data_IF_782341348004
#
_entry.id   IF_782341348004
#
_cell.length_a   1.000
_cell.length_b   1.000
_cell.length_c   1.000
_cell.angle_alpha   90.00
_cell.angle_beta   90.00
_cell.angle_gamma   90.00
#
_symmetry.space_group_name_H-M   'P 1'
#
loop_
_entity.id
_entity.type
_entity.pdbx_description
1 polymer ?
#
# COMPACT_ATOMS: atom_id res chain seq x y z
N UNK A 1 4.38 13.90 15.65
CA UNK A 1 4.05 12.85 14.99
C UNK A 1 2.31 13.17 14.71
N UNK A 2 2.10 11.97 13.94
CA UNK A 2 0.43 12.06 13.53
C UNK A 2 0.23 10.83 14.12
N UNK A 3 -1.08 11.06 15.19
CA UNK A 3 -1.70 10.09 16.07
C UNK A 3 -3.09 9.21 14.62
N UNK A 4 -2.85 8.21 14.59
CA UNK A 4 -4.06 7.78 14.08
C UNK A 4 -4.45 6.34 14.59
N UNK A 5 -5.94 6.22 14.63
CA UNK A 5 -6.23 4.60 14.97
C UNK A 5 -6.88 4.07 13.76
N UNK A 6 -6.78 2.93 13.36
CA UNK A 6 -6.95 2.22 12.45
C UNK A 6 -8.62 1.19 12.81
N UNK A 7 -8.97 1.32 12.18
CA UNK A 7 -10.57 0.59 11.94
C UNK A 7 -11.09 -0.50 11.00
N UNK A 8 -10.83 -1.85 11.85
CA UNK A 8 -11.19 -2.64 10.95
C UNK A 8 -12.92 -2.88 10.63
N UNK A 9 -13.50 -2.98 10.01
CA UNK A 9 -14.80 -3.20 9.49
C UNK A 9 -14.76 -4.77 8.18
N UNK A 10 -15.41 -5.69 9.21
CA UNK A 10 -15.80 -7.11 8.55
C UNK A 10 -16.51 -7.39 7.43
N UNK A 11 -17.20 -6.18 6.73
CA UNK A 11 -17.88 -6.32 5.80
C UNK A 11 -19.06 -6.98 6.11
N UNK A 12 -19.76 -6.84 7.17
CA UNK A 12 -20.98 -7.80 7.63
C UNK A 12 -21.68 -7.54 8.41
N UNK A 13 -20.96 -6.60 9.10
CA UNK A 13 -21.62 -6.28 10.53
C UNK A 13 -21.25 -6.85 11.72
N UNK A 14 -22.21 -6.73 12.83
CA UNK A 14 -21.82 -7.11 14.26
C UNK A 14 -22.25 -8.86 14.46
N UNK A 15 -22.76 -9.33 13.45
CA UNK A 15 -23.25 -10.76 13.10
C UNK A 15 -22.45 -11.79 12.88
N UNK A 16 -22.86 -13.18 12.91
CA UNK A 16 -21.93 -13.99 12.10
C UNK A 16 -22.18 -13.59 10.76
N UNK A 17 -21.42 -14.19 9.71
CA UNK A 17 -21.33 -14.03 8.42
C UNK A 17 -23.03 -15.28 7.86
N UNK A 18 -22.80 -16.41 8.27
CA UNK A 18 -24.30 -17.09 7.66
C UNK A 18 -24.89 -16.71 8.26
N UNK A 19 -25.26 -16.07 9.15
CA UNK A 19 -26.95 -15.72 9.13
C UNK A 19 -26.60 -14.21 8.53
N UNK A 20 -25.99 -13.23 8.40
CA UNK A 20 -26.05 -12.10 7.60
C UNK A 20 -26.59 -12.72 6.08
N UNK A 21 -25.74 -13.34 5.71
CA UNK A 21 -26.08 -14.04 4.19
C UNK A 21 -27.03 -14.45 4.23
N UNK A 22 -27.85 -15.39 5.51
CA UNK A 22 -28.83 -16.13 4.60
C UNK A 22 -30.28 -14.94 5.16
N UNK A 23 -30.16 -14.10 6.20
CA UNK A 23 -31.03 -13.09 6.07
C UNK A 23 -31.18 -11.93 5.30
N UNK A 24 -30.00 -11.49 4.28
CA UNK A 24 -29.91 -10.86 3.37
C UNK A 24 -29.95 -11.55 1.70
N UNK A 25 -30.18 -12.96 1.96
CA UNK A 25 -30.37 -13.80 0.27
C UNK A 25 -31.50 -13.26 -0.39
N UNK A 26 -32.71 -12.47 0.16
CA UNK A 26 -33.41 -12.18 -0.83
C UNK A 26 -33.31 -10.51 -1.43
N UNK A 27 -32.29 -9.56 -0.81
CA UNK A 27 -31.80 -8.66 -1.84
C UNK A 27 -30.94 -8.62 -2.13
N UNK A 28 -29.88 -9.87 -2.23
CA UNK A 28 -28.67 -10.24 -3.08
C UNK A 28 -29.15 -10.97 -4.05
N UNK A 29 -30.32 -11.82 -4.53
CA UNK A 29 -30.95 -12.37 -5.62
C UNK A 29 -31.17 -10.61 -6.17
N UNK A 30 -32.29 -9.84 -5.56
CA UNK A 30 -32.62 -8.99 -6.52
C UNK A 30 -31.69 -7.80 -7.03
N UNK A 31 -30.15 -7.82 -5.83
CA UNK A 31 -29.19 -6.80 -6.39
C UNK A 31 -28.32 -7.78 -7.55
N UNK A 32 -28.43 -9.42 -7.78
CA UNK A 32 -27.97 -10.34 -8.64
C UNK A 32 -26.60 -10.02 -8.02
N UNK A 33 -26.35 -9.79 -6.61
CA UNK A 33 -24.67 -9.54 -6.12
C UNK A 33 -24.52 -9.60 -4.63
N UNK A 34 -23.80 -10.39 -4.14
CA UNK A 34 -24.02 -10.19 -2.56
C UNK A 34 -23.47 -9.18 -2.02
N UNK A 35 -24.12 -8.59 -1.08
CA UNK A 35 -23.96 -6.91 -0.68
C UNK A 35 -23.23 -7.08 0.57
N UNK A 36 -23.23 -7.88 1.24
CA UNK A 36 -22.36 -8.15 2.52
C UNK A 36 -21.24 -9.71 2.31
N UNK A 37 -19.93 -9.26 3.03
CA UNK A 37 -19.29 -10.13 3.08
C UNK A 37 -17.57 -10.05 3.43
N UNK A 38 -16.70 -10.88 3.00
CA UNK A 38 -15.22 -10.44 3.34
C UNK A 38 -15.01 -9.55 2.16
N UNK A 39 -15.75 -9.80 0.44
CA UNK A 39 -15.23 -8.67 0.19
C UNK A 39 -15.46 -7.28 0.04
N UNK A 40 -16.40 -6.88 1.27
CA UNK A 40 -16.52 -6.06 1.21
C UNK A 40 -16.16 -5.06 2.76
N UNK A 41 -15.18 -5.92 3.26
CA UNK A 41 -14.19 -6.15 4.24
C UNK A 41 -13.32 -4.59 4.01
N UNK A 42 -13.20 -3.76 5.30
CA UNK A 42 -12.17 -2.44 4.35
C UNK A 42 -11.70 -1.79 6.40
N UNK A 43 -10.97 -1.29 6.10
CA UNK A 43 -10.31 -0.34 7.11
C UNK A 43 -10.36 1.01 7.45
N UNK A 44 -10.81 1.85 8.11
CA UNK A 44 -10.36 3.20 8.32
C UNK A 44 -9.45 3.37 8.86
N UNK A 45 -8.97 4.78 8.68
CA UNK A 45 -7.64 5.38 9.15
C UNK A 45 -8.52 6.52 9.58
N UNK A 46 -8.73 6.59 11.46
CA UNK A 46 -9.07 7.84 11.98
C UNK A 46 -7.98 8.69 12.78
N UNK A 47 -8.43 9.68 12.61
CA UNK A 47 -7.75 10.95 13.43
C UNK A 47 -8.81 11.93 14.22
N UNK A 48 -8.29 11.67 16.09
CA UNK A 48 -9.51 12.03 16.93
C UNK A 48 -10.53 11.59 16.39
N UNK A 49 -11.11 10.37 15.98
CA UNK A 49 -12.22 10.36 15.76
C UNK A 49 -12.89 10.09 14.28
N UNK A 50 -12.27 11.15 13.27
CA UNK A 50 -12.33 11.67 12.12
C UNK A 50 -11.79 10.78 11.19
N UNK A 51 -12.30 11.05 9.83
CA UNK A 51 -11.20 9.96 8.70
C UNK A 51 -10.39 10.70 8.33
N UNK A 52 -9.17 10.50 8.12
CA UNK A 52 -7.72 10.83 8.01
C UNK A 52 -7.87 11.41 6.86
N UNK A 53 -8.88 11.16 5.59
CA UNK A 53 -8.92 11.92 4.75
C UNK A 53 -9.57 12.74 4.72
N UNK A 54 -10.84 13.68 5.47
CA UNK A 54 -11.13 15.03 5.72
C UNK A 54 -9.95 15.75 6.31
N UNK A 55 -8.96 15.34 7.19
CA UNK A 55 -8.42 15.58 8.23
C UNK A 55 -6.75 15.84 8.21
N UNK A 56 -6.32 15.22 7.12
CA UNK A 56 -4.92 15.32 6.60
C UNK A 56 -4.61 16.35 5.05
N UNK A 57 -3.62 16.83 5.09
CA UNK A 57 -3.08 17.30 3.98
C UNK A 57 -3.16 16.08 2.77
N UNK A 58 -2.61 16.14 1.81
CA UNK A 58 -2.67 15.49 0.61
C UNK A 58 -0.51 14.65 1.00
N UNK A 59 -0.21 15.49 1.13
CA UNK A 59 1.42 15.15 1.59
C UNK A 59 1.61 14.14 3.09
N UNK A 60 -0.02 14.20 3.60
CA UNK A 60 0.05 13.36 4.89
C UNK A 60 -0.66 12.40 4.62
N UNK A 61 -1.46 12.06 3.87
CA UNK A 61 -2.16 10.52 3.29
C UNK A 61 -1.14 9.88 2.04
N UNK A 62 -0.58 10.78 1.45
CA UNK A 62 0.97 10.12 1.11
C UNK A 62 1.43 9.21 1.91
N UNK A 63 2.39 10.19 2.81
CA UNK A 63 2.96 9.29 4.15
C UNK A 63 2.32 8.10 4.86
N UNK A 64 0.99 8.61 4.89
CA UNK A 64 0.08 7.36 5.83
C UNK A 64 0.05 5.96 4.71
N UNK A 65 -0.15 6.05 3.65
CA UNK A 65 -0.59 4.97 2.83
C UNK A 65 0.60 4.38 2.72
N UNK A 66 1.85 4.86 2.36
CA UNK A 66 3.26 4.43 2.21
C UNK A 66 3.67 3.54 3.79
N UNK A 67 3.51 4.25 4.91
CA UNK A 67 3.65 3.47 6.01
C UNK A 67 2.52 2.37 6.17
N UNK A 68 1.56 2.10 5.73
CA UNK A 68 0.86 1.29 5.84
C UNK A 68 1.44 0.06 4.74
N UNK A 69 1.38 0.23 3.82
CA UNK A 69 2.44 -0.54 2.93
C UNK A 69 3.81 -1.04 3.25
N UNK A 70 4.36 -0.62 3.78
CA UNK A 70 5.45 -1.14 4.98
C UNK A 70 5.75 -1.63 5.96
N UNK A 71 4.05 -1.41 6.76
CA UNK A 71 3.61 -2.34 7.98
C UNK A 71 3.05 -3.50 7.56
N UNK A 72 2.53 -3.49 6.21
CA UNK A 72 2.29 -4.86 5.55
C UNK A 72 3.39 -5.88 4.84
N UNK A 73 4.56 -5.20 4.38
CA UNK A 73 5.84 -5.77 4.08
C UNK A 73 5.70 -6.71 5.40
N UNK A 74 6.54 -5.79 6.30
CA UNK A 74 6.81 -6.04 7.73
C UNK A 74 6.17 -7.41 8.11
N UNK A 75 4.83 -7.41 8.31
CA UNK A 75 4.15 -8.32 8.59
C UNK A 75 3.99 -9.76 8.12
N UNK A 76 4.17 -9.11 6.63
CA UNK A 76 4.35 -10.39 5.31
C UNK A 76 5.83 -11.34 6.09
N UNK A 77 7.20 -10.62 5.81
CA UNK A 77 8.25 -10.94 6.22
C UNK A 77 8.23 -11.66 7.53
N UNK A 78 7.84 -11.31 8.76
CA UNK A 78 7.57 -12.24 10.07
C UNK A 78 6.77 -13.15 9.82
N UNK A 79 5.73 -13.46 8.69
CA UNK A 79 5.12 -14.72 8.61
C UNK A 79 5.81 -15.60 7.44
N UNK A 80 7.11 -15.43 7.95
CA UNK A 80 8.05 -16.28 6.10
C UNK A 80 8.03 -15.80 4.92
N UNK A 81 6.79 -14.64 4.59
CA UNK A 81 6.13 -14.52 3.03
C UNK A 81 7.56 -13.91 2.30
N UNK A 82 7.86 -13.90 0.87
CA UNK A 82 8.44 -13.03 0.28
C UNK A 82 8.01 -12.06 -0.16
N UNK A 83 7.20 -10.69 -0.18
CA UNK A 83 6.57 -9.91 -0.85
C UNK A 83 7.82 -9.79 -1.71
N UNK A 84 7.01 -8.90 -2.69
CA UNK A 84 7.82 -8.11 -4.41
C UNK A 84 6.85 -6.85 -3.88
N UNK A 85 7.79 -5.72 -3.47
CA UNK A 85 7.13 -4.31 -3.55
C UNK A 85 7.23 -3.87 -4.90
N UNK A 86 6.58 -2.89 -6.09
CA UNK A 86 6.43 -2.46 -6.75
C UNK A 86 5.85 -1.18 -6.40
N UNK A 87 6.91 0.03 -6.76
CA UNK A 87 7.07 1.38 -6.84
C UNK A 87 6.84 2.08 -8.33
N UNK A 88 5.53 2.39 -8.46
CA UNK A 88 5.13 3.19 -9.43
C UNK A 88 5.74 4.68 -9.34
N UNK A 89 7.08 5.22 -10.31
CA UNK A 89 7.42 6.58 -10.44
C UNK A 89 7.56 7.36 -8.50
N UNK A 90 8.24 6.68 -7.72
CA UNK A 90 7.88 7.21 -6.44
C UNK A 90 8.57 8.31 -6.34
N UNK A 91 9.79 9.27 -7.34
CA UNK A 91 10.34 10.59 -7.44
C UNK A 91 9.27 11.28 -7.78
N UNK A 92 8.14 10.98 -8.41
CA UNK A 92 7.16 12.11 -9.15
C UNK A 92 6.70 12.34 -7.52
N UNK A 93 5.94 11.97 -6.69
CA UNK A 93 4.65 11.68 -5.83
C UNK A 93 5.38 11.45 -4.31
N UNK A 94 6.35 11.98 -3.88
CA UNK A 94 7.21 12.34 -2.79
C UNK A 94 8.58 13.20 -2.95
N UNK A 95 8.70 13.81 -1.37
CA UNK A 95 9.54 15.03 -1.64
C UNK A 95 10.60 13.60 -1.24
N UNK A 96 11.99 14.21 -2.03
CA UNK A 96 13.31 13.67 -1.75
C UNK A 96 14.12 13.30 -1.25
N UNK A 97 13.92 13.77 0.38
CA UNK A 97 14.51 13.56 1.70
C UNK A 97 14.02 12.73 2.66
N UNK A 98 12.27 12.31 2.15
CA UNK A 98 11.52 11.11 2.94
C UNK A 98 11.38 10.19 1.99
N UNK A 99 11.67 10.35 0.28
CA UNK A 99 12.06 9.26 -0.14
C UNK A 99 13.49 8.33 0.24
N UNK A 100 14.14 9.32 0.65
CA UNK A 100 15.45 8.64 0.99
C UNK A 100 15.22 7.43 2.36
N UNK A 101 14.46 8.28 3.37
CA UNK A 101 14.02 7.42 4.39
C UNK A 101 13.20 6.10 4.11
N UNK A 102 11.97 6.56 3.03
CA UNK A 102 11.26 5.34 2.47
C UNK A 102 12.64 4.26 2.00
N UNK A 103 13.46 4.09 1.27
CA UNK A 103 14.62 3.66 0.31
C UNK A 103 15.14 3.06 1.50
N UNK A 104 15.82 3.42 3.10
CA UNK A 104 16.46 2.93 4.14
C UNK A 104 15.49 1.68 4.70
N UNK A 105 14.29 1.76 4.79
CA UNK A 105 13.58 0.69 5.42
C UNK A 105 12.87 -0.17 4.53
N UNK A 106 12.86 0.15 3.10
CA UNK A 106 12.52 -0.59 2.03
C UNK A 106 14.02 -1.84 2.39
N UNK A 107 15.35 -1.48 2.18
CA UNK A 107 16.43 -1.91 1.57
C UNK A 107 16.69 -2.35 3.08
N UNK A 108 16.64 -2.14 4.10
CA UNK A 108 16.81 -2.68 5.75
C UNK A 108 15.64 -3.78 5.65
N UNK A 109 14.67 -4.04 4.98
CA UNK A 109 13.66 -5.18 5.24
C UNK A 109 13.92 -6.20 4.50
N UNK A 110 14.97 -6.66 3.41
CA UNK A 110 15.14 -7.51 2.05
C UNK A 110 14.06 -7.95 1.79
N UNK A 111 13.46 -7.12 1.14
CA UNK A 111 12.13 -7.47 0.44
C UNK A 111 12.86 -7.36 -1.45
N UNK A 112 12.13 -7.58 -1.66
CA UNK A 112 12.20 -7.92 -3.97
C UNK A 112 11.88 -6.40 -3.83
N UNK A 113 12.39 -5.37 -4.98
CA UNK A 113 12.06 -4.31 -4.91
C UNK A 113 11.65 -4.17 -6.69
N UNK A 114 10.91 -3.73 -7.51
CA UNK A 114 10.87 -3.45 -8.53
C UNK A 114 10.40 -1.78 -8.39
N UNK A 115 10.81 -0.80 -8.92
CA UNK A 115 10.83 0.73 -8.90
C UNK A 115 10.87 1.25 -10.55
N UNK A 116 10.14 1.58 -11.15
CA UNK A 116 9.87 2.41 -11.90
C UNK A 116 10.37 4.05 -11.88
N UNK A 117 10.87 4.72 -12.83
CA UNK A 117 11.08 6.30 -12.96
C UNK A 117 11.73 6.89 -13.82
N UNK A 118 11.31 8.03 -14.79
CA UNK A 118 11.99 8.98 -15.75
C UNK A 118 13.32 8.29 -15.54
N UNK A 119 14.20 8.78 -14.62
CA UNK A 119 15.51 8.48 -14.69
C UNK A 119 15.90 7.89 -13.31
N UNK A 120 17.00 7.07 -12.81
CA UNK A 120 17.79 6.45 -11.91
C UNK A 120 17.87 7.55 -10.83
N UNK A 121 18.07 8.94 -10.97
CA UNK A 121 18.24 9.56 -10.08
C UNK A 121 16.39 10.04 -9.61
N UNK A 122 15.72 10.07 -10.08
CA UNK A 122 14.20 10.32 -9.99
C UNK A 122 13.72 9.05 -8.97
N UNK A 123 14.42 8.26 -8.97
CA UNK A 123 13.58 7.03 -8.68
C UNK A 123 13.81 7.52 -6.89
N UNK A 124 15.24 7.58 -6.42
CA UNK A 124 15.68 8.65 -5.10
C UNK A 124 16.60 7.29 -4.21
N UNK A 125 17.23 6.79 -4.90
CA UNK A 125 18.12 5.41 -4.46
C UNK A 125 19.80 6.77 -4.86
N UNK A 126 20.13 6.13 -2.99
CA UNK A 126 21.38 6.75 -3.22
C UNK A 126 22.24 6.05 -3.72
N UNK A 127 23.69 6.43 -4.31
CA UNK A 127 24.58 6.15 -4.85
C UNK A 127 25.32 4.58 -4.44
N UNK A 128 25.11 4.10 -3.39
CA UNK A 128 25.52 2.89 -2.96
C UNK A 128 24.47 2.01 -3.10
N UNK A 129 22.84 2.25 -3.25
CA UNK A 129 22.25 1.62 -3.17
C UNK A 129 21.96 1.36 -4.87
N UNK A 130 21.68 2.38 -5.47
CA UNK A 130 21.86 2.06 -7.05
C UNK A 130 23.18 1.18 -7.48
N UNK A 131 24.47 1.14 -6.76
CA UNK A 131 25.26 0.13 -7.17
C UNK A 131 24.76 -1.47 -7.37
N UNK A 132 23.95 -1.72 -6.22
CA UNK A 132 23.35 -2.49 -5.99
C UNK A 132 22.27 -3.04 -6.50
N UNK A 133 21.86 -2.27 -7.58
CA UNK A 133 20.50 -2.67 -8.10
C UNK A 133 20.28 -2.77 -10.09
N UNK A 134 19.78 -3.37 -10.21
CA UNK A 134 19.98 -3.98 -11.49
C UNK A 134 19.06 -2.75 -12.41
N UNK A 135 19.21 -2.30 -13.40
CA UNK A 135 18.76 -1.07 -13.83
C UNK A 135 18.55 -1.70 -15.57
N UNK A 136 17.20 -1.62 -15.83
CA UNK A 136 16.71 -1.97 -17.24
C UNK A 136 16.17 -0.08 -17.69
N UNK A 137 16.61 -0.50 -18.71
CA UNK A 137 15.48 0.66 -19.69
C UNK A 137 14.45 0.31 -20.75
N UNK A 138 13.47 0.81 -20.32
CA UNK A 138 12.13 0.59 -21.46
C UNK A 138 12.24 1.34 -22.05
N UNK A 139 12.17 0.84 -23.64
CA UNK A 139 12.45 1.58 -25.09
C UNK A 139 11.57 1.21 -26.12
N UNK A 140 10.64 1.73 -26.21
CA UNK A 140 9.64 1.46 -27.47
C UNK A 140 8.91 -0.04 -26.96
N UNK A 141 8.72 -0.49 -25.96
CA UNK A 141 7.85 -1.60 -25.35
C UNK A 141 9.01 -2.46 -24.87
N UNK A 142 10.23 -2.48 -25.38
CA UNK A 142 11.46 -3.38 -25.04
C UNK A 142 12.18 -3.28 -24.10
N UNK A 143 12.56 -3.97 -23.28
CA UNK A 143 13.41 -3.80 -22.05
C UNK A 143 14.91 -4.27 -22.35
N UNK A 144 15.53 -3.60 -22.20
CA UNK A 144 17.46 -3.97 -22.54
C UNK A 144 18.07 -3.52 -21.17
N UNK A 145 19.21 -4.25 -20.69
CA UNK A 145 20.27 -4.11 -19.92
C UNK A 145 20.55 -2.83 -20.24
N UNK A 146 20.85 -2.11 -19.34
CA UNK A 146 21.73 -0.40 -19.23
C UNK A 146 23.16 -0.97 -19.53
#
# INVERSE_FOLDING_TARGET
GIELDLVYRNGWGDGDLAGTLESQRGRDIRARSTLSGPQRADFELLRDGVKAGDTLSRGQLKVCNLALVLGQLQASARRGIAPVLCLDDPGAELDYRFLGRVWEIIVGSGVQVLATGITVDRVGLSEAQACDAEVFHVKHGRIAPK
#
